data_IF_103055863686
#
_entry.id   IF_103055863686
#
_cell.length_a   1.000
_cell.length_b   1.000
_cell.length_c   1.000
_cell.angle_alpha   90.00
_cell.angle_beta   90.00
_cell.angle_gamma   90.00
#
_symmetry.space_group_name_H-M   'P 1'
#
loop_
_entity.id
_entity.type
_entity.pdbx_description
1 polymer ?
#
# COMPACT_ATOMS: atom_id res chain seq x y z
N UNK A 1 -6.16 -6.94 9.01
CA UNK A 1 -6.24 -8.37 9.68
C UNK A 1 -6.94 -8.74 8.43
N UNK A 2 -6.04 -9.86 7.86
CA UNK A 2 -6.42 -10.27 6.84
C UNK A 2 -7.63 -11.68 6.99
N UNK A 3 -8.24 -11.29 6.22
CA UNK A 3 -9.45 -12.78 6.23
C UNK A 3 -8.93 -14.03 5.56
N UNK A 4 -8.84 -14.51 5.89
CA UNK A 4 -8.39 -16.29 5.29
C UNK A 4 -9.38 -17.01 5.52
N UNK A 5 -9.67 -17.65 4.87
CA UNK A 5 -10.62 -19.03 4.75
C UNK A 5 -10.18 -19.83 3.76
N UNK A 6 -9.77 -20.77 4.92
CA UNK A 6 -8.79 -21.88 4.27
C UNK A 6 -9.31 -23.18 3.49
N UNK A 7 -10.74 -23.03 3.99
CA UNK A 7 -11.79 -24.45 3.26
C UNK A 7 -11.93 -23.72 1.90
N UNK A 8 -12.14 -22.67 1.64
CA UNK A 8 -12.37 -21.94 0.39
C UNK A 8 -11.04 -21.35 -0.85
N UNK A 9 -10.07 -21.88 -0.01
CA UNK A 9 -8.13 -21.50 -0.35
C UNK A 9 -8.49 -19.76 -0.73
N UNK A 10 -9.85 -19.02 0.13
CA UNK A 10 -9.28 -17.55 -0.02
C UNK A 10 -8.72 -16.90 0.60
N UNK A 11 -8.18 -15.48 0.70
CA UNK A 11 -7.62 -14.52 1.49
C UNK A 11 -8.34 -13.36 1.34
N UNK A 12 -8.88 -12.49 1.95
CA UNK A 12 -9.20 -10.88 1.97
C UNK A 12 -8.05 -10.26 2.38
N UNK A 13 -7.32 -9.09 1.73
CA UNK A 13 -6.43 -8.46 1.90
C UNK A 13 -6.70 -6.97 2.09
N UNK A 14 -6.48 -6.40 3.31
CA UNK A 14 -6.70 -4.85 3.11
C UNK A 14 -5.62 -3.51 2.71
N UNK A 15 -5.74 -3.47 1.42
CA UNK A 15 -4.36 -2.69 1.06
C UNK A 15 -4.98 -1.17 1.03
N UNK A 16 -3.92 -0.39 1.60
CA UNK A 16 -3.78 0.93 1.71
C UNK A 16 -3.39 1.85 0.90
N UNK A 17 -3.50 2.92 -0.03
CA UNK A 17 -2.76 3.57 -0.59
C UNK A 17 -2.32 5.45 -0.39
N UNK A 18 -1.33 5.15 0.14
CA UNK A 18 -0.74 6.66 1.54
C UNK A 18 -0.13 7.45 -0.05
N UNK A 19 0.96 8.50 0.81
CA UNK A 19 1.21 9.35 0.79
C UNK A 19 0.15 10.78 0.30
N UNK A 20 1.09 11.84 0.39
CA UNK A 20 0.61 13.28 0.16
C UNK A 20 -0.39 13.77 -0.64
N UNK A 21 -0.88 15.17 -0.09
CA UNK A 21 -1.69 15.84 -1.17
C UNK A 21 -1.81 15.72 -2.78
N UNK A 22 -3.00 15.10 -3.80
CA UNK A 22 -2.51 14.93 -5.11
C UNK A 22 -1.49 14.36 -5.25
N UNK A 23 -1.33 13.28 -4.76
CA UNK A 23 -0.05 12.10 -5.18
C UNK A 23 -0.27 11.31 -6.66
N UNK A 24 -1.33 10.93 -6.37
CA UNK A 24 -2.52 10.07 -7.38
C UNK A 24 -2.95 8.88 -7.26
N UNK A 25 -3.07 9.00 -5.62
CA UNK A 25 -3.79 7.74 -5.01
C UNK A 25 -5.21 7.24 -5.52
N UNK A 26 -5.81 8.18 -5.52
CA UNK A 26 -7.38 8.18 -6.46
C UNK A 26 -7.53 7.98 -7.59
N UNK A 27 -6.43 8.75 -8.26
CA UNK A 27 -6.11 7.53 -9.59
C UNK A 27 -5.60 6.53 -10.08
N UNK A 28 -4.62 5.86 -9.30
CA UNK A 28 -4.74 4.17 -9.07
C UNK A 28 -6.03 3.20 -9.07
N UNK A 29 -6.75 3.92 -7.88
CA UNK A 29 -8.49 3.35 -7.98
C UNK A 29 -8.89 3.14 -8.68
N UNK A 30 -9.00 4.55 -9.31
CA UNK A 30 -10.14 4.65 -10.96
C UNK A 30 -9.73 4.29 -12.04
N UNK A 31 -7.96 4.18 -12.15
CA UNK A 31 -7.57 3.43 -13.36
C UNK A 31 -7.80 1.71 -12.89
N UNK A 32 -7.32 1.18 -12.29
CA UNK A 32 -7.98 0.12 -11.09
C UNK A 32 -9.34 -0.24 -11.88
N UNK A 33 -10.25 0.48 -11.34
CA UNK A 33 -11.62 -0.11 -11.77
C UNK A 33 -12.28 -0.14 -13.06
N UNK A 34 -11.20 1.28 -14.43
CA UNK A 34 -11.43 1.46 -15.27
C UNK A 34 -10.93 -0.23 -16.12
N UNK A 35 -9.83 -0.52 -15.72
CA UNK A 35 -8.83 -1.58 -16.55
C UNK A 35 -9.10 -2.70 -16.36
N UNK A 36 -9.57 -2.92 -14.95
CA UNK A 36 -9.96 -4.23 -14.23
C UNK A 36 -11.62 -5.01 -15.40
N UNK A 37 -11.31 -6.42 -15.33
CA UNK A 37 -12.46 -6.85 -15.90
C UNK A 37 -13.91 -6.80 -14.87
N UNK A 38 -14.92 -6.39 -15.79
CA UNK A 38 -16.47 -6.07 -15.04
C UNK A 38 -16.37 -7.46 -14.56
N UNK A 39 -15.63 -8.54 -14.19
CA UNK A 39 -16.24 -9.96 -13.57
C UNK A 39 -15.60 -9.71 -11.94
N UNK A 40 -14.22 -9.08 -12.05
CA UNK A 40 -13.09 -8.94 -10.58
C UNK A 40 -13.30 -7.87 -9.63
N UNK A 41 -13.75 -6.73 -10.19
CA UNK A 41 -13.77 -5.69 -10.12
C UNK A 41 -15.18 -4.93 -9.00
N UNK A 42 -15.62 -4.44 -8.34
CA UNK A 42 -16.74 -4.03 -7.03
C UNK A 42 -17.22 -2.82 -8.33
N UNK A 43 -18.33 -2.18 -7.13
CA UNK A 43 -18.51 -0.54 -7.66
C UNK A 43 -17.56 0.39 -6.87
N UNK A 44 -16.60 1.29 -7.40
CA UNK A 44 -15.85 1.88 -6.90
C UNK A 44 -16.79 2.98 -5.97
N UNK A 45 -16.69 3.17 -4.74
CA UNK A 45 -17.25 3.85 -3.82
C UNK A 45 -16.13 4.81 -2.94
N UNK A 46 -16.65 6.36 -3.52
CA UNK A 46 -15.94 7.06 -2.52
C UNK A 46 -16.97 8.07 -1.34
N UNK A 47 -16.71 7.52 -0.51
CA UNK A 47 -17.12 8.38 0.81
C UNK A 47 -17.30 9.92 1.09
N UNK A 48 -17.82 10.88 1.23
CA UNK A 48 -17.54 12.17 1.95
C UNK A 48 -18.48 12.48 3.05
N UNK A 49 -17.95 13.46 3.61
CA UNK A 49 -18.18 14.23 5.00
C UNK A 49 -18.87 15.61 4.57
N UNK A 50 -19.96 15.80 4.54
CA UNK A 50 -20.51 17.42 4.33
C UNK A 50 -20.08 18.31 5.84
N UNK A 51 -19.41 19.45 5.50
CA UNK A 51 -19.54 20.30 6.55
C UNK A 51 -18.79 21.74 6.31
N UNK A 52 -17.69 21.13 5.62
CA UNK A 52 -16.42 22.29 5.02
C UNK A 52 -15.23 21.93 3.87
N UNK A 53 -14.86 20.41 4.38
CA UNK A 53 -13.86 19.72 3.38
C UNK A 53 -14.38 18.20 2.96
N UNK A 54 -14.23 18.09 1.66
CA UNK A 54 -14.23 16.63 1.30
C UNK A 54 -13.06 15.75 1.72
N UNK A 55 -13.61 14.94 2.85
CA UNK A 55 -12.69 13.67 3.40
C UNK A 55 -13.57 12.44 2.09
N UNK A 56 -12.55 12.54 1.15
CA UNK A 56 -13.18 11.76 0.28
C UNK A 56 -11.85 10.33 0.38
N UNK A 57 -12.51 9.41 0.87
CA UNK A 57 -11.70 8.20 0.47
C UNK A 57 -12.55 7.11 -0.35
N UNK A 58 -11.33 6.42 -0.81
CA UNK A 58 -12.37 5.94 -1.89
C UNK A 58 -11.90 4.54 -1.78
N UNK A 59 -13.14 3.51 -2.17
CA UNK A 59 -12.97 1.90 -1.73
C UNK A 59 -13.36 1.17 -2.86
N UNK A 60 -12.49 0.78 -3.19
CA UNK A 60 -12.60 -0.67 -4.82
C UNK A 60 -12.60 -2.51 -4.12
N UNK A 61 -13.25 -2.98 -3.61
CA UNK A 61 -13.62 -4.25 -3.96
C UNK A 61 -12.55 -4.90 -5.49
N UNK A 62 -11.04 -5.81 -5.03
CA UNK A 62 -10.57 -6.51 -6.77
C UNK A 62 -10.48 -7.67 -6.39
N UNK A 63 -10.97 -8.74 -7.07
CA UNK A 63 -10.32 -10.26 -7.03
C UNK A 63 -9.59 -10.19 -8.18
N UNK A 64 -8.19 -10.45 -7.56
CA UNK A 64 -7.08 -11.04 -8.38
C UNK A 64 -6.98 -12.22 -9.02
N UNK A 65 -8.28 -13.10 -9.03
CA UNK A 65 -7.81 -14.61 -9.18
C UNK A 65 -7.00 -15.57 -8.01
N UNK A 66 -6.27 -16.33 -8.80
CA UNK A 66 -5.37 -17.37 -8.12
C UNK A 66 -4.29 -16.00 -7.80
N UNK A 67 -3.41 -15.89 -6.51
CA UNK A 67 -2.35 -15.87 -6.92
C UNK A 67 -1.39 -16.55 -5.53
N UNK A 68 0.16 -17.17 -5.36
CA UNK A 68 0.51 -18.13 -4.64
C UNK A 68 -0.59 -19.30 -4.33
N UNK A 69 -1.67 -19.44 -5.21
CA UNK A 69 -2.32 -20.71 -5.41
C UNK A 69 -3.78 -20.34 -4.28
N UNK A 70 -4.00 -19.21 -3.96
CA UNK A 70 -4.94 -18.54 -3.22
C UNK A 70 -6.13 -17.69 -4.22
N UNK A 71 -7.44 -17.79 -3.60
CA UNK A 71 -8.09 -16.87 -4.17
C UNK A 71 -7.71 -15.38 -3.98
N UNK A 72 -7.49 -14.31 -4.19
CA UNK A 72 -6.83 -13.44 -3.61
C UNK A 72 -7.75 -12.56 -3.82
N UNK A 73 -8.97 -12.16 -2.64
CA UNK A 73 -9.82 -10.65 -3.17
C UNK A 73 -9.02 -9.13 -2.28
N UNK A 74 -8.23 -8.44 -2.78
CA UNK A 74 -8.26 -7.14 -2.07
C UNK A 74 -9.24 -5.86 -1.83
N UNK A 75 -9.25 -5.60 -0.44
CA UNK A 75 -9.87 -4.06 -0.38
C UNK A 75 -9.53 -3.01 -0.32
N UNK A 76 -9.00 -2.20 -1.48
CA UNK A 76 -8.59 -1.32 -1.43
C UNK A 76 -9.05 0.05 -0.77
N UNK A 77 -8.36 1.05 -0.29
CA UNK A 77 -8.59 2.05 0.42
C UNK A 77 -7.80 3.10 0.17
N UNK A 78 -8.33 4.33 -0.28
CA UNK A 78 -7.36 5.58 -0.44
C UNK A 78 -7.12 6.36 0.93
N UNK A 79 -6.25 6.87 1.64
CA UNK A 79 -5.79 8.36 2.33
C UNK A 79 -6.42 9.99 1.82
N UNK A 80 -7.14 10.33 2.99
CA UNK A 80 -6.71 12.02 2.79
C UNK A 80 -5.66 12.23 2.81
N UNK A 81 -5.27 13.22 1.54
CA UNK A 81 -3.78 13.50 1.79
C UNK A 81 -3.40 15.34 2.29
N UNK A 82 -4.25 15.65 3.14
CA UNK A 82 -4.27 16.85 3.15
C UNK A 82 -4.09 16.99 4.94
N UNK A 83 -3.17 17.21 5.31
CA UNK A 83 -1.97 17.17 6.91
C UNK A 83 -3.19 16.87 8.05
N UNK A 84 -3.68 17.80 7.92
CA UNK A 84 -4.97 18.20 8.96
C UNK A 84 -5.76 16.70 8.97
N UNK A 85 -6.21 15.79 8.12
CA UNK A 85 -6.57 14.68 8.42
C UNK A 85 -6.11 13.08 9.11
N UNK A 86 -4.89 13.56 10.04
CA UNK A 86 -4.86 12.35 10.68
C UNK A 86 -5.19 11.58 11.24
N UNK A 87 -6.39 11.66 12.03
CA UNK A 87 -7.42 10.33 12.60
C UNK A 87 -7.64 9.45 12.26
N UNK A 88 -8.08 10.20 10.74
CA UNK A 88 -8.78 9.65 9.24
C UNK A 88 -7.83 8.52 9.03
N UNK A 89 -6.85 9.18 8.69
CA UNK A 89 -5.62 8.22 7.76
C UNK A 89 -5.35 6.73 8.89
N UNK A 90 -5.34 7.46 10.41
CA UNK A 90 -4.93 6.24 11.25
C UNK A 90 -6.30 5.39 11.34
N UNK A 91 -7.08 5.97 11.14
CA UNK A 91 -8.44 5.11 11.30
C UNK A 91 -8.65 4.20 9.89
N UNK A 92 -8.08 4.86 8.53
CA UNK A 92 -7.98 3.72 7.04
C UNK A 92 -6.54 2.81 7.14
N UNK A 93 -5.72 3.35 8.08
CA UNK A 93 -4.54 2.08 8.31
C UNK A 93 -5.19 1.15 9.23
N UNK A 94 -6.12 1.54 10.02
CA UNK A 94 -6.27 0.26 11.42
C UNK A 94 -6.08 -0.97 10.54
N UNK A 95 -6.05 -2.59 10.82
CA UNK A 95 -5.87 -2.93 10.24
C UNK A 95 -5.78 -3.70 8.21
N UNK A 96 -4.71 -2.73 8.22
CA UNK A 96 -4.25 -2.43 6.44
C UNK A 96 -3.06 -3.41 7.04
N UNK A 97 -3.29 -4.48 5.66
CA UNK A 97 -2.42 -5.65 5.15
C UNK A 97 -1.14 -5.51 4.61
N UNK A 98 -1.06 -4.61 3.64
CA UNK A 98 -0.44 -3.93 2.50
C UNK A 98 -0.58 -2.46 2.58
N UNK A 99 0.44 -1.79 2.14
CA UNK A 99 0.41 -0.50 2.14
C UNK A 99 1.15 0.00 0.12
N UNK A 100 0.81 0.90 0.10
CA UNK A 100 0.86 1.53 -1.53
C UNK A 100 1.45 3.05 -1.22
N UNK A 101 2.66 3.12 -0.88
CA UNK A 101 3.15 4.73 -0.59
C UNK A 101 2.97 5.64 -2.30
N UNK A 102 2.25 6.17 -2.60
CA UNK A 102 2.28 6.99 -3.68
C UNK A 102 2.83 8.14 -3.90
N UNK A 103 3.74 8.41 -3.72
CA UNK A 103 4.97 9.54 -4.00
C UNK A 103 4.70 10.57 -5.12
N UNK A 104 4.90 12.23 -4.76
CA UNK A 104 4.70 12.64 -6.12
C UNK A 104 6.09 13.45 -6.98
N UNK A 105 6.81 12.90 -8.18
CA UNK A 105 7.82 13.04 -8.77
C UNK A 105 8.17 14.19 -8.89
N UNK A 106 7.27 15.07 -8.60
CA UNK A 106 7.56 16.31 -9.08
C UNK A 106 8.31 17.41 -8.72
N UNK A 107 9.22 18.15 -8.97
CA UNK A 107 10.28 19.03 -8.60
C UNK A 107 9.73 19.85 -7.24
N UNK A 108 10.21 20.09 -6.28
CA UNK A 108 9.16 20.83 -4.74
C UNK A 108 8.64 20.05 -4.15
N UNK A 109 8.09 19.22 -4.74
CA UNK A 109 7.33 17.93 -3.83
C UNK A 109 7.88 16.99 -2.69
N UNK A 110 9.24 17.40 -2.44
CA UNK A 110 9.75 16.16 -1.87
C UNK A 110 9.97 16.55 -0.08
N UNK A 111 9.65 17.76 0.16
CA UNK A 111 9.00 17.95 1.26
C UNK A 111 7.50 17.13 1.77
N UNK A 112 6.94 17.33 1.36
CA UNK A 112 5.30 16.64 1.17
C UNK A 112 5.45 15.26 1.31
N UNK A 113 6.57 14.50 0.24
CA UNK A 113 6.71 12.94 0.04
C UNK A 113 7.02 12.61 1.41
N UNK A 114 8.35 13.21 2.17
CA UNK A 114 8.97 13.32 3.37
C UNK A 114 7.98 13.02 4.66
N UNK A 115 7.42 14.39 4.93
CA UNK A 115 6.48 14.42 5.68
C UNK A 115 5.22 13.34 5.71
N UNK A 116 4.70 12.90 4.77
CA UNK A 116 2.95 11.75 4.48
C UNK A 116 4.21 10.58 4.80
N UNK A 117 5.36 10.45 4.45
CA UNK A 117 6.39 9.13 5.18
C UNK A 117 6.37 8.99 6.36
N UNK A 118 6.52 10.18 7.14
CA UNK A 118 6.78 10.24 8.42
C UNK A 118 5.49 9.85 9.54
N UNK A 119 4.54 10.36 8.77
CA UNK A 119 3.08 10.42 9.16
C UNK A 119 2.21 9.28 8.83
N UNK A 120 3.01 8.09 8.10
CA UNK A 120 3.14 6.75 8.00
C UNK A 120 3.48 5.76 9.16
N UNK A 121 4.53 5.93 9.08
CA UNK A 121 5.54 5.79 9.88
C UNK A 121 4.83 5.64 11.57
N UNK A 122 4.53 7.20 11.88
CA UNK A 122 3.86 6.91 13.13
C UNK A 122 2.74 6.59 13.49
N UNK A 123 1.78 6.52 12.08
CA UNK A 123 0.44 6.29 12.33
C UNK A 123 0.43 4.02 12.30
N UNK A 124 1.44 3.99 12.06
CA UNK A 124 1.73 2.16 11.71
C UNK A 124 1.65 2.18 13.29
N UNK A 125 3.10 2.72 13.98
CA UNK A 125 3.86 2.82 15.26
C UNK A 125 2.76 2.24 16.50
N UNK A 126 1.78 3.70 16.09
CA UNK A 126 0.45 3.96 16.80
C UNK A 126 -0.50 2.36 16.97
N UNK A 127 -0.81 1.97 15.58
CA UNK A 127 -1.29 0.56 15.82
C UNK A 127 -0.55 -0.47 16.30
N UNK A 128 0.99 -0.77 16.90
CA UNK A 128 1.35 -1.93 17.23
C UNK A 128 2.22 -2.60 15.83
N UNK A 129 2.48 -1.53 14.82
CA UNK A 129 3.36 -2.26 13.61
C UNK A 129 4.49 -1.19 13.16
N UNK A 130 5.35 -1.98 12.86
CA UNK A 130 6.85 -1.29 12.23
C UNK A 130 6.71 -1.36 10.59
N UNK A 131 7.39 -0.48 10.52
CA UNK A 131 7.17 0.24 9.27
C UNK A 131 8.38 -0.98 7.66
N UNK A 132 8.73 -1.09 8.69
CA UNK A 132 10.20 -2.31 7.94
C UNK A 132 9.48 -3.48 7.81
N UNK A 133 8.75 -3.84 8.66
CA UNK A 133 7.98 -5.30 8.68
C UNK A 133 6.60 -5.09 7.85
N UNK A 134 6.69 -4.08 7.83
CA UNK A 134 4.88 -3.95 7.21
C UNK A 134 5.29 -4.53 5.62
N UNK A 135 3.76 -4.97 4.36
CA UNK A 135 4.37 -5.07 3.28
C UNK A 135 3.88 -3.89 2.75
N UNK A 136 5.24 -2.73 1.92
CA UNK A 136 5.16 -1.80 1.61
C UNK A 136 5.54 -2.00 0.57
N UNK A 137 5.24 -0.67 -0.68
CA UNK A 137 5.67 -0.41 -1.77
C UNK A 137 5.75 0.93 -2.09
N UNK A 138 7.05 1.42 -2.77
CA UNK A 138 6.93 3.03 -2.69
C UNK A 138 6.26 2.92 -4.73
N UNK A 139 5.89 3.81 -5.00
CA UNK A 139 4.94 3.97 -6.15
C UNK A 139 5.55 5.92 -6.48
N UNK A 140 6.56 6.21 -7.44
CA UNK A 140 6.88 6.94 -7.69
C UNK A 140 6.26 7.51 -9.14
N UNK A 141 5.08 8.07 -8.73
CA UNK A 141 3.99 8.27 -10.01
C UNK A 141 4.52 9.89 -10.30
N UNK A 142 3.71 10.11 -12.01
CA UNK A 142 3.70 11.54 -12.30
C UNK A 142 5.23 11.81 -12.92
N UNK A 143 5.80 10.68 -13.29
CA UNK A 143 7.22 10.05 -14.28
C UNK A 143 7.16 10.71 -15.63
N UNK A 144 5.79 11.31 -16.19
CA UNK A 144 5.54 12.06 -17.50
C UNK A 144 5.54 13.53 -17.69
N UNK A 145 5.92 14.04 -16.05
CA UNK A 145 6.06 15.22 -15.69
C UNK A 145 7.37 16.18 -16.77
N UNK A 146 7.70 16.84 -17.23
CA UNK A 146 9.31 17.19 -17.86
C UNK A 146 10.03 17.71 -16.70
N UNK A 147 9.64 17.84 -15.34
CA UNK A 147 10.23 18.04 -14.54
C UNK A 147 9.77 17.58 -13.18
N UNK A 148 10.84 16.45 -12.64
CA UNK A 148 10.92 15.46 -11.71
C UNK A 148 12.25 15.28 -11.03
N UNK A 149 11.87 14.83 -9.67
CA UNK A 149 13.15 14.07 -9.29
C UNK A 149 13.99 13.00 -9.77
N UNK A 150 15.10 12.41 -10.13
CA UNK A 150 15.22 11.24 -10.49
C UNK A 150 14.85 9.94 -9.44
N UNK A 151 15.07 8.65 -10.24
CA UNK A 151 14.65 7.64 -9.53
C UNK A 151 15.69 7.25 -8.10
N UNK A 152 16.77 7.79 -8.22
CA UNK A 152 17.53 7.66 -7.31
C UNK A 152 17.91 8.86 -6.23
N UNK A 153 17.23 9.81 -6.27
CA UNK A 153 16.65 11.14 -5.41
C UNK A 153 15.75 10.84 -4.84
N UNK A 154 14.67 10.04 -5.31
CA UNK A 154 13.54 9.62 -4.73
C UNK A 154 13.53 8.59 -3.74
N UNK A 155 14.96 7.36 -3.89
CA UNK A 155 15.38 6.53 -3.09
C UNK A 155 15.79 6.50 -2.17
N UNK A 156 17.08 7.85 -2.31
CA UNK A 156 17.59 8.22 -1.22
C UNK A 156 16.48 9.05 -0.07
N UNK A 157 15.61 9.72 -0.46
CA UNK A 157 14.91 10.61 -0.24
C UNK A 157 13.99 9.82 1.15
N UNK A 158 13.46 8.41 0.14
CA UNK A 158 12.24 8.47 0.83
C UNK A 158 12.14 6.70 1.02
N UNK A 159 13.55 6.01 0.62
CA UNK A 159 13.04 4.22 0.63
C UNK A 159 14.48 3.64 1.74
N UNK A 160 14.48 4.16 2.99
CA UNK A 160 15.14 3.82 4.09
C UNK A 160 15.57 2.33 4.44
N UNK A 161 14.40 1.78 3.60
CA UNK A 161 14.48 0.26 4.20
C UNK A 161 14.34 -0.72 2.85
N UNK A 162 14.75 -0.48 1.66
CA UNK A 162 14.77 -1.01 0.52
C UNK A 162 13.41 -1.67 -0.06
N UNK A 163 12.53 -0.84 0.22
CA UNK A 163 11.61 -1.47 -0.10
C UNK A 163 11.65 -1.66 -1.36
N UNK A 164 10.51 -2.34 -1.89
CA UNK A 164 10.04 -2.82 -3.80
C UNK A 164 9.66 -1.19 -4.80
N UNK A 165 10.33 -0.35 -5.11
CA UNK A 165 9.74 0.74 -5.98
C UNK A 165 9.11 0.20 -7.21
N UNK A 166 8.39 1.25 -7.50
CA UNK A 166 8.23 1.25 -9.02
C UNK A 166 7.77 2.37 -9.53
N UNK A 167 8.66 3.03 -10.52
CA UNK A 167 7.99 3.93 -11.54
C UNK A 167 6.33 4.08 -12.29
N UNK A 168 5.89 5.36 -12.01
CA UNK A 168 4.26 5.65 -12.30
C UNK A 168 4.06 6.38 -13.37
N UNK A 169 3.01 6.21 -14.25
CA UNK A 169 1.93 7.28 -15.15
C UNK A 169 0.77 6.83 -14.47
N UNK A 170 -0.14 7.30 -13.29
CA UNK A 170 -1.23 6.65 -12.85
C UNK A 170 -2.19 6.96 -13.97
N UNK A 171 -2.23 8.19 -14.70
CA UNK A 171 -3.54 8.46 -15.48
C UNK A 171 -3.33 7.64 -16.62
N UNK A 172 -2.11 7.66 -17.44
CA UNK A 172 -1.91 6.28 -18.53
C UNK A 172 -2.45 4.80 -18.02
N UNK A 173 -2.08 4.70 -16.18
CA UNK A 173 -2.03 2.96 -15.66
C UNK A 173 -0.60 2.31 -16.05
N UNK A 174 0.27 3.08 -16.14
CA UNK A 174 1.80 2.57 -16.38
C UNK A 174 2.12 2.69 -14.88
N UNK A 175 2.73 1.82 -14.66
CA UNK A 175 3.63 1.15 -13.19
C UNK A 175 2.35 0.69 -11.99
N UNK A 176 0.77 1.17 -12.17
CA UNK A 176 -0.09 0.96 -11.00
C UNK A 176 -0.38 -0.75 -10.98
N UNK A 177 -0.89 -1.36 -12.29
CA UNK A 177 -0.55 -3.29 -12.01
C UNK A 177 0.52 -3.45 -11.66
N UNK A 178 1.90 -3.40 -12.31
CA UNK A 178 3.00 -4.07 -11.47
C UNK A 178 3.37 -3.92 -9.92
N UNK A 179 2.40 -2.46 -9.60
CA UNK A 179 2.76 -2.15 -8.07
C UNK A 179 1.38 -3.08 -7.64
N UNK A 180 0.75 -3.43 -7.92
CA UNK A 180 -0.59 -4.28 -7.11
C UNK A 180 -0.33 -5.85 -7.23
N UNK A 181 0.77 -6.00 -8.50
CA UNK A 181 0.83 -7.41 -8.12
C UNK A 181 1.75 -7.64 -7.02
N UNK A 182 2.76 -6.75 -7.31
CA UNK A 182 3.60 -7.16 -6.58
C UNK A 182 3.58 -6.64 -4.67
N UNK A 183 2.76 -6.32 -4.38
CA UNK A 183 2.47 -6.01 -3.06
C UNK A 183 1.23 -7.60 -2.63
N UNK A 184 0.51 -7.76 -3.78
CA UNK A 184 0.05 -9.45 -3.39
C UNK A 184 0.75 -10.11 -3.39
N UNK A 185 1.86 -10.20 -4.03
CA UNK A 185 3.35 -11.26 -3.64
C UNK A 185 3.20 -11.21 -1.53
N UNK A 186 3.79 -10.28 -1.78
CA UNK A 186 4.24 -9.46 -0.52
C UNK A 186 3.61 -9.63 1.07
N UNK A 187 1.96 -9.31 0.64
CA UNK A 187 1.33 -9.76 1.73
C UNK A 187 0.90 -11.36 1.43
N UNK A 188 0.70 -12.38 0.75
CA UNK A 188 0.84 -13.72 0.57
C UNK A 188 1.98 -14.12 0.98
N UNK A 189 2.97 -13.99 0.99
CA UNK A 189 4.74 -14.48 1.55
C UNK A 189 4.68 -13.76 2.94
N UNK A 190 4.24 -12.91 3.53
CA UNK A 190 4.10 -12.39 4.79
C UNK A 190 3.36 -13.44 5.73
N UNK A 191 2.05 -13.38 5.27
CA UNK A 191 0.79 -14.51 5.49
C UNK A 191 1.08 -16.20 5.65
N UNK A 192 2.03 -16.26 4.81
CA UNK A 192 2.87 -17.80 4.97
C UNK A 192 3.78 -18.00 6.43
N UNK A 193 4.92 -17.00 5.75
CA UNK A 193 5.32 -16.83 7.41
C UNK A 193 4.78 -16.53 8.61
N UNK A 194 3.97 -16.09 8.63
CA UNK A 194 3.10 -15.63 10.66
C UNK A 194 2.38 -16.69 10.09
N UNK A 195 1.56 -17.78 9.40
CA UNK A 195 1.18 -19.03 9.63
C UNK A 195 1.38 -20.12 9.05
N UNK A 196 2.99 -19.87 8.80
CA UNK A 196 3.70 -21.39 8.79
C UNK A 196 3.36 -22.23 10.56
N UNK A 197 3.09 -23.54 10.38
CA UNK A 197 3.06 -24.17 11.10
C UNK A 197 4.59 -24.44 12.24
N UNK A 198 4.82 -24.03 13.34
CA UNK A 198 6.24 -23.61 13.79
C UNK A 198 6.30 -24.95 14.13
N UNK A 199 7.55 -25.38 12.70
CA UNK A 199 8.61 -26.59 12.81
C UNK A 199 9.12 -26.55 13.98
N UNK A 200 8.56 -27.17 15.37
CA UNK A 200 9.44 -27.67 16.45
C UNK A 200 10.68 -28.32 15.79
N UNK A 201 11.66 -27.66 16.17
CA UNK A 201 13.25 -27.75 16.11
C UNK A 201 13.32 -29.20 16.20
N UNK A 202 13.34 -30.55 15.16
CA UNK A 202 13.61 -31.89 15.33
C UNK A 202 14.68 -31.84 16.11
N UNK A 203 14.69 -32.56 17.56
CA UNK A 203 15.73 -32.81 18.54
C UNK A 203 16.73 -34.15 17.76
N UNK A 204 17.64 -33.41 17.18
CA UNK A 204 18.78 -34.07 16.71
C UNK A 204 19.75 -34.69 17.82
N UNK A 205 19.20 -35.93 18.74
CA UNK A 205 19.65 -36.57 19.43
C UNK A 205 21.25 -36.30 19.23
N UNK A 206 22.04 -36.22 20.01
CA UNK A 206 23.43 -36.66 20.39
C UNK A 206 23.71 -37.82 19.93
N UNK A 207 24.27 -38.83 18.73
CA UNK A 207 24.66 -40.03 19.29
C UNK A 207 25.90 -40.35 20.16
N UNK A 208 26.26 -41.28 21.41
CA UNK A 208 26.85 -41.05 22.50
C UNK A 208 28.26 -41.45 22.01
N UNK A 209 29.10 -40.97 22.74
CA UNK A 209 30.81 -40.82 22.62
C UNK A 209 31.56 -41.85 22.40
N UNK A 210 32.47 -42.25 22.26
CA UNK A 210 33.76 -42.90 22.00
C UNK A 210 34.96 -42.50 22.17
N UNK A 211 35.95 -42.57 23.27
CA UNK A 211 37.42 -41.85 23.13
C UNK A 211 38.25 -42.62 22.30
N UNK A 212 39.31 -41.61 22.61
CA UNK A 212 40.12 -41.16 22.71
C UNK A 212 41.54 -40.65 22.22
N UNK A 213 43.03 -40.27 22.49
CA UNK A 213 43.26 -39.39 24.20
C UNK A 213 44.84 -39.09 23.66
N UNK A 214 45.33 -37.49 24.05
CA UNK A 214 46.54 -37.52 24.34
C UNK A 214 46.60 -35.75 23.77
N UNK A 215 47.92 -34.88 23.48
CA UNK A 215 48.89 -35.02 24.98
C UNK A 215 49.50 -33.75 24.94
N UNK A 216 49.75 -33.24 25.86
CA UNK A 216 51.10 -32.15 26.65
C UNK A 216 51.59 -31.33 25.66
N UNK A 217 51.80 -29.96 26.29
CA UNK A 217 52.65 -28.86 26.25
C UNK A 217 53.18 -28.28 24.81
N UNK A 218 53.70 -27.21 24.84
CA UNK A 218 54.63 -25.97 25.68
C UNK A 218 54.31 -24.69 24.69
N UNK A 219 53.73 -23.29 25.47
CA UNK A 219 54.60 -22.53 26.20
C UNK A 219 55.61 -21.47 25.76
N UNK A 220 55.44 -19.95 26.03
CA UNK A 220 56.60 -19.32 25.74
C UNK A 220 56.11 -18.38 24.61
N UNK A 221 56.49 -16.73 25.14
CA UNK A 221 56.27 -15.92 25.72
C UNK A 221 56.58 -14.19 25.11
N UNK A 222 56.04 -13.03 25.84
CA UNK A 222 56.55 -12.14 26.20
C UNK A 222 57.06 -11.68 24.68
N UNK A 223 55.95 -9.79 24.85
CA UNK A 223 55.79 -8.54 25.47
C UNK A 223 56.35 -7.85 24.00
N UNK A 224 56.80 -6.13 24.41
CA UNK A 224 56.76 -5.30 25.39
C UNK A 224 56.51 -4.26 24.26
N UNK A 225 55.50 -3.11 25.79
CA UNK A 225 54.97 -1.78 25.44
C UNK A 225 55.67 -0.56 24.71
N UNK A 226 54.95 0.05 23.92
CA UNK A 226 56.04 1.64 24.42
C UNK A 226 54.50 2.78 24.81
N UNK A 227 55.32 4.19 25.34
CA UNK A 227 54.20 4.80 25.94
C UNK A 227 55.26 6.28 25.82
N UNK A 228 53.98 7.48 24.98
CA UNK A 228 54.33 8.73 25.69
C UNK A 228 53.50 9.53 24.76
N UNK A 229 53.54 10.92 24.45
CA UNK A 229 53.94 11.85 25.91
C UNK A 229 52.89 12.94 25.52
N UNK A 230 52.38 13.23 26.84
CA UNK A 230 51.65 15.00 26.90
C UNK A 230 52.23 15.81 26.15
N UNK A 231 51.20 16.94 25.70
CA UNK A 231 51.68 18.45 25.19
C UNK A 231 50.68 19.42 25.50
N UNK A 232 50.76 20.55 27.24
CA UNK A 232 49.59 21.07 27.11
C UNK A 232 50.07 22.63 26.11
N UNK A 233 48.65 23.10 26.47
CA UNK A 233 49.36 24.92 26.49
C UNK A 233 47.86 25.17 25.10
N UNK A 234 47.34 26.52 25.15
CA UNK A 234 46.90 27.57 26.49
C UNK A 234 46.05 28.53 25.83
N UNK A 235 45.06 29.18 26.76
CA UNK A 235 44.45 30.67 26.42
C UNK A 235 43.71 30.93 24.89
N UNK A 236 42.48 31.76 24.45
CA UNK A 236 42.34 33.02 25.58
C UNK A 236 40.61 33.23 25.44
N UNK A 237 40.14 33.66 25.91
CA UNK A 237 38.85 34.39 26.06
C UNK A 237 38.70 35.76 25.16
N UNK A 238 37.81 35.93 24.51
CA UNK A 238 37.53 37.30 23.99
C UNK A 238 35.91 37.40 24.48
N UNK A 239 35.57 38.72 24.32
CA UNK A 239 33.82 39.03 25.45
C UNK A 239 33.56 39.55 24.14
N UNK A 240 32.09 39.84 23.26
CA UNK A 240 31.37 40.12 22.77
C UNK A 240 29.79 40.35 22.97
N UNK A 241 29.31 41.36 23.84
CA UNK A 241 28.16 41.25 24.46
C UNK A 241 27.41 42.90 23.71
N UNK A 242 26.39 42.56 22.97
CA UNK A 242 24.83 43.37 22.13
C UNK A 242 24.00 43.44 22.29
N UNK A 243 23.24 44.35 23.83
CA UNK A 243 21.44 44.47 23.71
C UNK A 243 20.83 43.34 23.30
N UNK A 244 19.95 43.48 23.88
CA UNK A 244 17.97 43.39 24.63
C UNK A 244 17.82 44.05 23.24
N UNK A 245 16.44 43.30 22.33
CA UNK A 245 15.36 44.10 21.73
C UNK A 245 13.95 43.01 22.40
N UNK A 246 13.14 43.53 23.36
CA UNK A 246 12.13 43.03 23.79
C UNK A 246 10.50 43.13 22.28
N UNK A 247 9.93 42.06 21.91
CA UNK A 247 8.82 42.72 21.49
C UNK A 247 7.76 41.69 21.63
N UNK A 248 6.50 42.30 22.47
CA UNK A 248 5.87 41.45 22.52
C UNK A 248 4.28 41.49 23.04
N UNK A 249 3.78 41.47 21.73
CA UNK A 249 2.05 41.29 21.48
C UNK A 249 1.15 40.06 21.31
N UNK A 250 0.02 39.63 22.02
CA UNK A 250 -0.86 38.79 21.56
C UNK A 250 -0.68 38.03 20.95
N UNK A 251 -1.01 36.74 21.67
CA UNK A 251 -1.45 35.32 21.26
C UNK A 251 -2.96 35.78 21.27
N UNK A 252 -4.09 35.37 20.23
CA UNK A 252 -5.39 34.94 20.33
C UNK A 252 -5.49 33.92 19.24
N UNK A 253 -6.29 32.76 19.77
CA UNK A 253 -6.65 31.69 19.61
C UNK A 253 -8.20 31.64 19.01
N UNK A 254 -8.49 31.38 17.71
CA UNK A 254 -9.76 31.51 17.50
C UNK A 254 -10.60 30.56 18.15
N UNK A 255 -11.99 31.47 18.89
CA UNK A 255 -12.78 30.39 19.62
C UNK A 255 -14.10 29.76 18.87
N UNK A 256 -13.61 28.53 18.65
CA UNK A 256 -14.93 27.28 18.40
C UNK A 256 -16.48 27.31 18.76
N UNK A 257 -17.18 27.94 17.75
CA UNK A 257 -18.96 28.21 18.12
C UNK A 257 -18.87 26.63 18.21
N UNK A 258 -19.54 25.98 18.67
CA UNK A 258 -19.91 24.29 18.85
C UNK A 258 -21.84 24.25 18.75
N UNK A 259 -21.54 24.30 17.34
CA UNK A 259 -22.92 23.74 16.83
C UNK A 259 -23.07 22.37 16.68
N UNK A 260 -23.97 21.47 17.55
CA UNK A 260 -23.95 19.87 17.12
C UNK A 260 -24.86 19.99 16.49
N UNK A 261 -24.77 18.71 15.59
CA UNK A 261 -25.80 18.04 14.24
C UNK A 261 -25.06 16.65 13.98
N UNK A 262 -25.63 15.83 14.47
CA UNK A 262 -25.33 14.13 14.27
C UNK A 262 -25.50 14.35 12.81
N UNK A 263 -24.82 14.11 11.31
CA UNK A 263 -25.06 14.40 10.04
C UNK A 263 -24.72 13.00 10.15
N UNK A 264 -25.45 11.90 8.96
CA UNK A 264 -25.03 10.66 8.46
C UNK A 264 -23.99 11.08 7.10
N UNK A 265 -22.54 10.25 6.63
CA UNK A 265 -22.09 10.64 5.53
C UNK A 265 -23.09 9.90 4.85
N UNK A 266 -22.42 10.62 3.56
CA UNK A 266 -22.96 10.55 2.50
C UNK A 266 -22.02 9.55 1.66
N UNK A 267 -22.79 8.52 0.75
CA UNK A 267 -22.12 7.59 0.19
C UNK A 267 -22.82 7.63 -1.35
N UNK A 268 -21.33 8.16 -2.23
CA UNK A 268 -21.24 8.62 -3.31
C UNK A 268 -20.84 7.00 -4.03
N UNK A 269 -21.40 6.06 -5.02
CA UNK A 269 -21.12 4.89 -5.37
C UNK A 269 -20.95 5.34 -7.00
N UNK A 270 -19.94 4.97 -7.90
CA UNK A 270 -20.28 4.96 -9.02
C UNK A 270 -21.31 3.95 -9.92
N UNK A 271 -22.24 4.84 -11.05
CA UNK A 271 -23.57 4.30 -11.50
C UNK A 271 -22.77 2.84 -11.89
N UNK A 272 -23.54 2.22 -11.69
CA UNK A 272 -23.27 0.53 -12.02
C UNK A 272 -23.28 0.30 -13.34
N UNK A 273 -22.28 -0.22 -13.63
CA UNK A 273 -21.66 -0.42 -15.23
C UNK A 273 -23.17 -1.26 -16.17
N UNK A 274 -23.95 -0.49 -16.67
CA UNK A 274 -25.01 -1.25 -17.05
C UNK A 274 -24.49 -1.84 -18.13
N UNK A 275 -24.72 -3.72 -17.56
CA UNK A 275 -24.23 -5.07 -18.38
C UNK A 275 -25.10 -4.71 -19.81
N UNK A 276 -24.41 -4.40 -20.72
CA UNK A 276 -24.56 -4.71 -22.15
C UNK A 276 -24.93 -5.87 -22.79
N UNK A 277 -25.88 -6.15 -22.04
CA UNK A 277 -26.68 -7.89 -22.44
C UNK A 277 -27.38 -7.55 -24.12
N UNK A 278 -26.23 -7.31 -25.07
CA UNK A 278 -26.32 -7.36 -26.50
C UNK A 278 -26.60 -8.57 -27.47
N UNK A 279 -25.51 -9.13 -27.10
CA UNK A 279 -24.94 -10.35 -27.77
C UNK A 279 -25.51 -11.71 -27.21
N UNK A 280 -26.44 -12.00 -25.91
CA UNK A 280 -27.02 -13.68 -25.67
C UNK A 280 -28.31 -13.42 -25.84
N UNK A 281 -29.14 -11.99 -26.27
CA UNK A 281 -30.90 -12.12 -26.78
C UNK A 281 -30.43 -12.76 -27.84
N UNK A 282 -29.84 -12.06 -29.13
CA UNK A 282 -30.05 -12.22 -30.35
C UNK A 282 -29.65 -14.09 -31.07
N UNK A 283 -28.75 -14.35 -30.18
CA UNK A 283 -28.12 -15.61 -30.57
C UNK A 283 -29.53 -16.76 -29.98
N UNK A 284 -30.27 -16.61 -29.15
CA UNK A 284 -31.60 -17.36 -28.41
C UNK A 284 -32.23 -17.37 -29.47
N UNK A 285 -32.90 -15.94 -29.77
CA UNK A 285 -33.99 -15.79 -30.79
C UNK A 285 -33.64 -16.66 -32.36
N UNK A 286 -32.19 -16.24 -32.38
CA UNK A 286 -32.16 -16.74 -33.46
C UNK A 286 -31.77 -18.64 -33.49
N UNK A 287 -31.66 -19.01 -32.62
CA UNK A 287 -31.47 -20.78 -32.75
C UNK A 287 -33.37 -21.19 -32.95
N UNK A 288 -33.59 -20.69 -31.64
CA UNK A 288 -35.32 -20.84 -31.97
C UNK A 288 -36.13 -20.87 -32.59
N UNK A 289 -35.64 -19.68 -33.84
CA UNK A 289 -36.42 -19.77 -34.69
C UNK A 289 -35.88 -20.85 -35.93
N UNK A 290 -34.77 -21.23 -36.12
CA UNK A 290 -34.17 -22.47 -36.88
C UNK A 290 -34.64 -23.30 -36.63
N UNK A 291 -35.10 -23.61 -35.33
CA UNK A 291 -35.02 -25.11 -34.13
C UNK A 291 -36.83 -25.24 -35.07
N UNK A 292 -37.27 -23.89 -34.88
CA UNK A 292 -39.00 -24.41 -35.11
C UNK A 292 -39.45 -24.47 -36.72
N UNK A 293 -38.04 -23.75 -37.73
CA UNK A 293 -38.30 -23.57 -39.19
C UNK A 293 -38.06 -25.32 -39.37
N UNK A 294 -37.17 -26.18 -38.90
CA UNK A 294 -36.87 -27.26 -39.02
C UNK A 294 -37.79 -28.38 -38.69
N UNK A 295 -38.61 -28.01 -37.18
CA UNK A 295 -39.65 -29.28 -37.01
C UNK A 295 -40.80 -29.01 -37.94
N UNK A 296 -41.19 -27.38 -38.61
CA UNK A 296 -41.95 -27.15 -39.32
C UNK A 296 -41.95 -28.23 -41.23
N UNK A 297 -40.55 -28.23 -41.43
CA UNK A 297 -39.98 -28.65 -42.35
C UNK A 297 -40.19 -30.13 -42.87
N UNK A 298 -39.95 -30.69 -41.00
CA UNK A 298 -39.80 -32.00 -40.64
C UNK A 298 -41.59 -33.00 -40.39
N UNK A 299 -42.37 -31.67 -40.39
CA UNK A 299 -43.46 -32.09 -39.85
C UNK A 299 -44.17 -32.21 -41.18
N UNK A 300 -43.41 -32.09 -42.48
CA UNK A 300 -44.12 -31.57 -43.88
C UNK A 300 -44.98 -30.31 -44.02
N UNK A 301 -45.19 -29.77 -43.14
CA UNK A 301 -46.01 -28.17 -43.08
C UNK A 301 -45.41 -27.42 -44.40
N UNK A 302 -43.81 -26.93 -44.31
CA UNK A 302 -43.66 -26.22 -45.12
C UNK A 302 -42.69 -27.25 -46.16
N UNK A 303 -42.63 -26.90 -47.41
CA UNK A 303 -41.85 -27.33 -48.54
C UNK A 303 -41.27 -26.25 -48.91
N UNK A 304 -39.67 -26.19 -48.38
CA UNK A 304 -38.63 -25.26 -49.55
C UNK A 304 -38.29 -25.96 -50.58
N UNK A 305 -38.36 -25.01 -51.36
CA UNK A 305 -38.00 -25.32 -52.49
C UNK A 305 -36.57 -25.26 -53.03
N UNK A 306 -36.36 -25.89 -53.89
CA UNK A 306 -34.49 -25.75 -53.90
C UNK A 306 -34.10 -24.69 -54.64
#
# INVERSE_FOLDING_TARGET
MVQINFALKEVNCKIVYYGPGLSGKTTNLEVVHKKAPDTSVGDLTSIATEGDRTLFFDFLPLNLGQVAGMKTKFQIYTVPGQVYYNSTRKLVLQGADGVVFVADSKRGKMNENIESLKNLEENLKEHGLDIANTPIILQYNKRDLPDVYSVEEMEEALNAWDAPHFEAVARDGKGVFPTLKRLAGMVLESLNENHAPRRSPSVVAPKASADSSGGSTTATAVATSRTGTMRTQRTASVTGSVARTRASVSTQAPTVRTTSSGARPVLVTSPRRRKRRSSMVVGIVLTSIVAATVLLHLAGIIRILP
#
